data_IF_953262279617
#
_entry.id   IF_953262279617
#
_cell.length_a   1.000
_cell.length_b   1.000
_cell.length_c   1.000
_cell.angle_alpha   90.00
_cell.angle_beta   90.00
_cell.angle_gamma   90.00
#
_symmetry.space_group_name_H-M   'P 1'
#
loop_
_entity.id
_entity.type
_entity.pdbx_description
1 polymer ?
#
# COMPACT_ATOMS: atom_id res chain seq x y z
N UNK A 1 1.65 26.76 -56.53
CA UNK A 1 0.93 27.19 -55.39
C UNK A 1 -0.35 25.78 -54.83
N UNK A 2 -0.67 25.78 -53.95
CA UNK A 2 -1.67 25.10 -53.40
C UNK A 2 -1.32 23.64 -52.60
N UNK A 3 -0.96 23.69 -51.13
CA UNK A 3 -1.60 22.70 -50.93
C UNK A 3 -3.23 22.83 -49.89
N UNK A 4 -3.19 21.61 -49.68
CA UNK A 4 -3.86 21.64 -48.32
C UNK A 4 -3.37 19.84 -48.19
N UNK A 5 -3.11 19.79 -46.66
CA UNK A 5 -2.75 20.50 -44.95
C UNK A 5 -3.96 19.72 -44.30
N UNK A 6 -3.73 19.08 -43.53
CA UNK A 6 -4.61 18.43 -42.03
C UNK A 6 -6.06 17.36 -42.88
N UNK A 7 -5.20 16.15 -41.86
CA UNK A 7 -5.87 14.98 -41.98
C UNK A 7 -4.57 14.05 -40.52
N UNK A 8 -4.55 14.79 -39.78
CA UNK A 8 -4.07 14.27 -38.59
C UNK A 8 -4.44 14.95 -37.17
N UNK A 9 -5.82 14.84 -37.34
CA UNK A 9 -6.41 14.78 -36.24
C UNK A 9 -7.08 13.38 -35.40
N UNK A 10 -6.99 13.66 -34.08
CA UNK A 10 -7.73 12.62 -33.13
C UNK A 10 -7.79 11.11 -33.21
N UNK A 11 -6.46 10.71 -32.52
CA UNK A 11 -6.52 9.14 -31.65
C UNK A 11 -6.17 8.86 -30.61
N UNK A 12 -5.66 10.52 -29.79
CA UNK A 12 -5.15 10.40 -28.73
C UNK A 12 -6.04 10.54 -27.45
N UNK A 13 -6.76 10.32 -27.17
CA UNK A 13 -7.95 10.79 -26.17
C UNK A 13 -8.85 9.25 -25.08
N UNK A 14 -7.93 8.13 -25.40
CA UNK A 14 -8.80 6.99 -24.69
C UNK A 14 -7.89 5.99 -23.57
N UNK A 15 -6.56 6.45 -23.19
CA UNK A 15 -6.43 6.15 -22.07
C UNK A 15 -6.68 5.89 -20.76
N UNK A 16 -8.19 5.06 -20.67
CA UNK A 16 -8.35 5.03 -19.57
C UNK A 16 -7.57 4.72 -18.54
N UNK A 17 -6.86 5.94 -17.71
CA UNK A 17 -5.84 5.42 -16.98
C UNK A 17 -6.18 5.26 -15.61
N UNK A 18 -6.33 3.79 -15.46
CA UNK A 18 -7.43 3.21 -13.88
C UNK A 18 -5.73 2.44 -13.39
N UNK A 19 -5.98 3.66 -12.75
CA UNK A 19 -4.90 3.40 -11.62
C UNK A 19 -4.67 2.01 -11.41
N UNK A 20 -3.79 1.46 -11.20
CA UNK A 20 -3.71 0.12 -10.15
C UNK A 20 -3.72 0.39 -8.70
N UNK A 21 -4.50 -0.70 -8.33
CA UNK A 21 -4.92 -1.00 -6.47
C UNK A 21 -3.83 -0.54 -5.79
N UNK A 22 -4.23 0.71 -5.16
CA UNK A 22 -3.00 0.88 -4.20
C UNK A 22 -2.21 2.30 -4.61
N UNK A 23 -2.04 2.32 -5.71
CA UNK A 23 -1.22 3.38 -6.64
C UNK A 23 -2.16 4.58 -6.84
N UNK A 24 -3.00 4.82 -6.16
CA UNK A 24 -3.50 5.89 -5.55
C UNK A 24 -3.12 7.36 -4.79
N UNK A 25 -3.26 8.09 -4.31
CA UNK A 25 -2.97 9.25 -3.33
C UNK A 25 -3.33 9.05 -2.04
N UNK A 26 -4.33 7.94 -1.69
CA UNK A 26 -4.88 6.92 -0.45
C UNK A 26 -3.38 6.26 -0.63
N UNK A 27 -3.70 5.41 -1.19
CA UNK A 27 -2.81 3.92 -1.11
C UNK A 27 -1.11 3.79 -1.30
N UNK A 28 -0.95 5.35 -1.92
CA UNK A 28 0.49 5.90 -1.30
C UNK A 28 0.90 6.35 0.04
N UNK A 29 -0.12 7.03 0.30
CA UNK A 29 -0.07 7.43 1.76
C UNK A 29 -0.06 6.57 2.53
N UNK A 30 -0.79 5.59 2.65
CA UNK A 30 -1.35 4.70 3.98
C UNK A 30 -0.10 3.84 3.60
N UNK A 31 0.68 3.35 2.51
CA UNK A 31 1.84 2.12 2.55
C UNK A 31 3.16 3.37 2.92
N UNK A 32 3.16 4.18 2.48
CA UNK A 32 4.47 4.97 2.80
C UNK A 32 4.43 5.15 4.77
N UNK A 33 3.16 5.55 5.16
CA UNK A 33 3.11 5.75 6.59
C UNK A 33 3.36 3.99 7.35
N UNK A 34 2.90 2.95 6.65
CA UNK A 34 2.68 1.89 7.19
C UNK A 34 4.31 1.16 7.20
N UNK A 35 5.34 1.63 6.06
CA UNK A 35 6.38 0.91 6.06
C UNK A 35 7.52 0.89 6.81
N UNK A 36 7.36 2.13 7.73
CA UNK A 36 8.39 1.76 9.03
C UNK A 36 7.89 1.25 10.28
N UNK A 37 6.82 0.77 10.24
CA UNK A 37 6.36 -0.66 10.65
C UNK A 37 7.25 -2.48 10.30
N UNK A 38 6.57 -2.14 8.95
CA UNK A 38 7.98 -3.61 8.64
C UNK A 38 9.50 -3.73 8.96
N UNK A 39 10.13 -2.45 9.15
CA UNK A 39 11.44 -2.21 9.25
C UNK A 39 11.43 -2.67 10.77
N UNK A 40 10.29 -1.98 11.56
CA UNK A 40 10.39 -1.97 13.21
C UNK A 40 9.92 -3.48 13.48
N UNK A 41 8.92 -4.27 13.19
CA UNK A 41 8.45 -6.29 13.06
C UNK A 41 9.94 -6.45 12.75
N UNK A 42 10.71 -6.42 11.09
CA UNK A 42 12.11 -7.25 11.54
C UNK A 42 13.06 -7.40 12.04
N UNK A 43 13.23 -6.29 13.31
CA UNK A 43 14.05 -5.63 14.17
C UNK A 43 13.80 -6.48 15.44
N UNK A 44 12.39 -6.19 14.89
CA UNK A 44 11.76 -7.23 16.49
C UNK A 44 11.96 -8.60 16.42
N UNK A 45 11.37 -9.16 15.31
CA UNK A 45 11.89 -10.68 15.06
C UNK A 45 13.76 -11.34 15.04
N UNK A 46 14.53 -9.95 15.31
CA UNK A 46 16.05 -10.36 14.82
C UNK A 46 16.29 -10.30 16.44
N UNK A 47 15.29 -9.85 17.28
CA UNK A 47 16.03 -9.14 18.80
C UNK A 47 15.54 -10.70 19.86
N UNK A 48 14.06 -11.17 19.31
CA UNK A 48 13.15 -12.32 19.93
C UNK A 48 13.18 -13.73 19.12
N UNK A 49 13.61 -14.03 17.84
CA UNK A 49 13.80 -14.71 17.41
C UNK A 49 11.91 -14.80 16.44
N UNK A 50 10.87 -14.07 17.28
CA UNK A 50 9.58 -13.99 16.71
C UNK A 50 9.14 -12.88 16.54
N UNK A 51 8.21 -12.86 15.51
CA UNK A 51 7.12 -11.93 15.32
C UNK A 51 6.11 -11.36 16.57
N UNK A 52 5.93 -10.00 17.14
CA UNK A 52 5.20 -9.92 18.19
C UNK A 52 3.85 -10.28 17.69
N UNK A 53 2.60 -10.57 18.66
CA UNK A 53 1.45 -10.71 18.99
C UNK A 53 0.66 -9.46 18.37
N UNK A 54 1.55 -8.24 18.89
CA UNK A 54 0.47 -6.81 18.67
C UNK A 54 1.84 -6.04 17.88
N UNK A 55 1.08 -4.73 17.38
CA UNK A 55 1.71 -3.85 17.16
C UNK A 55 2.50 -2.96 18.17
N UNK A 56 1.58 -3.11 19.42
CA UNK A 56 1.63 -1.75 20.61
C UNK A 56 3.34 -2.47 21.05
N UNK A 57 3.39 -3.98 21.00
CA UNK A 57 4.99 -4.18 21.46
C UNK A 57 6.65 -3.52 20.63
N UNK A 58 5.69 -3.08 19.63
CA UNK A 58 7.52 -2.22 18.86
C UNK A 58 7.11 -1.10 19.14
N UNK A 59 6.62 -0.12 20.45
CA UNK A 59 6.16 0.93 20.67
C UNK A 59 6.68 0.81 21.90
N UNK A 60 7.81 1.84 22.88
CA UNK A 60 8.99 2.70 22.10
C UNK A 60 10.03 2.07 21.82
N UNK A 61 10.57 1.50 21.84
CA UNK A 61 11.73 0.77 21.46
C UNK A 61 12.04 0.86 19.61
N UNK A 62 11.07 0.37 19.32
CA UNK A 62 11.54 -0.26 17.79
C UNK A 62 11.02 1.12 16.93
N UNK A 63 9.91 1.39 17.23
CA UNK A 63 9.04 2.46 16.83
C UNK A 63 8.53 3.45 17.75
N UNK A 64 8.70 4.76 17.11
CA UNK A 64 8.21 6.14 18.16
C UNK A 64 6.37 5.77 18.49
N UNK A 65 5.51 5.41 17.27
CA UNK A 65 4.14 5.01 17.38
C UNK A 65 3.72 4.70 16.52
N UNK A 66 2.69 3.33 16.56
CA UNK A 66 1.96 2.56 15.72
C UNK A 66 1.37 4.15 14.76
N UNK A 67 1.53 4.07 13.32
CA UNK A 67 0.42 5.02 12.82
C UNK A 67 -1.11 4.60 13.26
N UNK A 68 -1.80 5.49 13.63
CA UNK A 68 -3.51 5.62 13.92
C UNK A 68 -4.11 5.09 12.52
N UNK A 69 -3.99 3.85 12.16
CA UNK A 69 -4.88 3.46 10.99
C UNK A 69 -5.74 1.92 11.80
N UNK A 70 -6.97 2.65 12.06
CA UNK A 70 -7.70 1.02 12.29
C UNK A 70 -7.66 -0.13 11.38
N UNK A 71 -7.39 0.09 10.14
CA UNK A 71 -7.09 -0.92 9.29
C UNK A 71 -5.72 -1.87 9.25
N UNK A 72 -4.74 -1.11 9.81
CA UNK A 72 -3.19 -1.87 9.67
C UNK A 72 -3.37 -2.75 10.53
N UNK A 73 -3.20 -4.36 10.19
CA UNK A 73 -3.39 -5.54 11.08
C UNK A 73 -2.07 -6.03 10.67
N UNK A 74 -1.69 -7.07 11.63
CA UNK A 74 -0.66 -7.97 11.87
C UNK A 74 -1.14 -9.07 11.57
N UNK A 75 -0.78 -9.83 10.85
CA UNK A 75 -1.05 -11.24 10.69
C UNK A 75 0.47 -12.03 10.89
N UNK A 76 0.70 -12.17 12.34
CA UNK A 76 2.09 -12.95 12.71
C UNK A 76 2.28 -14.31 12.62
N UNK A 77 0.99 -15.56 11.91
CA UNK A 77 0.87 -16.19 11.65
C UNK A 77 1.54 -16.50 10.33
N UNK A 78 0.53 -15.77 9.91
CA UNK A 78 1.09 -16.10 8.02
C UNK A 78 2.40 -14.81 7.66
N UNK A 79 2.90 -14.01 8.62
CA UNK A 79 3.94 -13.38 8.62
C UNK A 79 3.53 -12.20 7.64
N UNK A 80 2.31 -11.33 7.43
CA UNK A 80 1.98 -10.70 6.64
C UNK A 80 1.20 -9.11 7.39
N UNK A 81 1.84 -8.25 7.29
CA UNK A 81 1.29 -6.91 7.30
C UNK A 81 0.08 -6.36 6.40
N UNK A 82 -0.93 -6.44 7.25
CA UNK A 82 -2.06 -5.71 6.57
C UNK A 82 -2.76 -4.06 6.41
N UNK A 83 -3.05 -4.02 4.90
CA UNK A 83 -3.88 -2.34 5.43
C UNK A 83 -4.86 -2.65 4.61
N UNK A 84 -5.85 -1.94 4.52
CA UNK A 84 -7.45 -1.55 3.82
C UNK A 84 -8.17 -0.05 3.67
N UNK A 85 -8.60 0.07 2.72
CA UNK A 85 -8.88 1.72 2.40
C UNK A 85 -9.74 1.74 1.40
N UNK A 86 -10.90 2.42 1.51
CA UNK A 86 -11.89 2.79 0.82
C UNK A 86 -11.41 3.90 -0.30
N UNK A 87 -11.78 3.15 -1.45
CA UNK A 87 -11.42 4.40 -2.79
C UNK A 87 -12.44 5.47 -2.92
N UNK A 88 -11.70 6.49 -2.83
CA UNK A 88 -12.60 8.22 -3.15
C UNK A 88 -12.93 8.27 -4.41
N UNK A 89 -14.27 8.80 -4.29
CA UNK A 89 -15.42 9.18 -5.26
C UNK A 89 -14.68 9.91 -6.36
N UNK A 90 -14.87 9.78 -7.30
CA UNK A 90 -15.80 8.79 -8.24
C UNK A 90 -15.94 7.26 -8.23
N UNK A 91 -14.77 7.02 -7.88
CA UNK A 91 -14.39 5.27 -7.85
C UNK A 91 -14.74 4.61 -6.61
N UNK A 92 -15.48 3.72 -6.56
CA UNK A 92 -16.23 2.33 -5.35
C UNK A 92 -15.00 1.72 -5.47
N UNK A 93 -15.61 0.73 -4.13
CA UNK A 93 -14.80 0.12 -3.75
C UNK A 93 -13.52 0.08 -2.69
N UNK A 94 -12.93 -1.20 -2.39
CA UNK A 94 -12.37 -0.57 -1.22
C UNK A 94 -10.74 -1.88 -1.67
N UNK A 95 -9.98 -0.99 -1.42
CA UNK A 95 -8.36 -1.71 -1.75
C UNK A 95 -8.10 -2.43 -0.01
N UNK A 96 -6.97 -3.74 -0.57
CA UNK A 96 -6.62 -4.85 0.24
C UNK A 96 -5.38 -4.25 -0.31
N UNK A 97 -4.02 -4.18 0.80
CA UNK A 97 -2.34 -4.08 0.54
C UNK A 97 -1.81 -5.43 1.77
N UNK A 98 -1.36 -5.92 1.38
CA UNK A 98 -0.36 -7.08 2.40
C UNK A 98 1.15 -6.75 1.67
N UNK A 99 2.05 -6.75 2.92
CA UNK A 99 3.48 -6.92 2.60
C UNK A 99 3.93 -8.25 3.64
N UNK A 100 4.67 -8.86 2.85
CA UNK A 100 5.31 -9.78 3.67
C UNK A 100 6.05 -9.58 4.45
N UNK A 101 6.49 -10.15 5.76
CA UNK A 101 7.43 -9.90 6.76
C UNK A 101 8.88 -11.24 6.61
N UNK A 102 9.84 -10.25 6.81
CA UNK A 102 11.32 -11.16 6.34
C UNK A 102 11.81 -11.75 5.00
N UNK A 103 11.59 -10.64 4.04
CA UNK A 103 11.84 -10.66 2.77
C UNK A 103 11.80 -8.88 2.12
N UNK A 104 11.66 -9.01 0.98
CA UNK A 104 11.66 -7.39 0.20
C UNK A 104 10.65 -6.74 0.64
N UNK A 105 9.87 -7.03 1.91
CA UNK A 105 8.74 -5.97 2.26
C UNK A 105 7.81 -5.53 1.57
N UNK A 106 7.79 -5.65 0.15
CA UNK A 106 7.09 -5.18 -1.26
C UNK A 106 6.09 -5.57 -0.82
N UNK A 107 4.83 -4.13 -0.94
CA UNK A 107 3.30 -3.95 -0.73
C UNK A 107 2.55 -4.60 -2.28
N UNK A 108 1.76 -5.19 -2.28
CA UNK A 108 1.02 -5.96 -2.85
C UNK A 108 -0.39 -6.00 -2.67
N UNK A 109 -1.06 -4.66 -3.46
CA UNK A 109 -2.45 -4.22 -3.28
C UNK A 109 -3.75 -4.92 -4.25
N UNK A 110 -4.92 -5.09 -3.46
CA UNK A 110 -6.12 -5.77 -4.68
C UNK A 110 -7.29 -5.17 -4.24
N UNK A 111 -8.09 -5.58 -4.97
CA UNK A 111 -9.41 -4.84 -5.04
C UNK A 111 -9.74 -5.45 -4.05
N UNK A 112 -10.50 -5.03 -2.93
CA UNK A 112 -11.15 -6.47 -1.97
C UNK A 112 -12.64 -6.68 -2.72
N UNK A 113 -13.24 -7.74 -2.69
CA UNK A 113 -14.55 -7.98 -2.99
C UNK A 113 -15.68 -7.56 -1.95
#
# INVERSE_FOLDING_TARGET
MKAPALAVIACVLSACASLPAGEDATGLEMKKQSTPVLAALERYQQDHGEYPSSLQLLVPRYIKAVPFDPNLRLDADQKLLGLSYTLAWPRTGSVSCVAPLGGDAAWSCHPSP
#
